data_IF_926929363530
#
_entry.id   IF_926929363530
#
_cell.length_a   1.000
_cell.length_b   1.000
_cell.length_c   1.000
_cell.angle_alpha   90.00
_cell.angle_beta   90.00
_cell.angle_gamma   90.00
#
_symmetry.space_group_name_H-M   'P 1'
#
loop_
_entity.id
_entity.type
_entity.pdbx_description
1 polymer ?
#
# COMPACT_ATOMS: atom_id res chain seq x y z
N UNK A 1 -3.98 13.21 -22.87
CA UNK A 1 -4.99 13.22 -22.02
C UNK A 1 -4.96 12.53 -20.44
N UNK A 2 -4.95 13.63 -19.99
CA UNK A 2 -4.60 13.98 -18.70
C UNK A 2 -5.44 13.03 -17.21
N UNK A 3 -5.08 11.73 -16.85
CA UNK A 3 -5.74 11.26 -15.90
C UNK A 3 -4.68 11.65 -14.85
N UNK A 4 -5.47 11.25 -13.17
CA UNK A 4 -5.43 11.19 -12.42
C UNK A 4 -4.51 10.11 -11.70
N UNK A 5 -3.63 9.76 -11.21
CA UNK A 5 -3.11 8.74 -9.88
C UNK A 5 -2.98 8.69 -8.65
N UNK A 6 -2.78 7.84 -7.89
CA UNK A 6 -2.63 8.36 -7.03
C UNK A 6 -1.45 6.67 -6.22
N UNK A 7 -0.52 7.28 -6.12
CA UNK A 7 0.24 6.48 -5.30
C UNK A 7 -0.23 5.37 -3.73
N UNK A 8 -0.47 4.61 -4.07
CA UNK A 8 -1.04 3.71 -2.86
C UNK A 8 -0.39 3.31 -2.01
N UNK A 9 1.46 3.69 -1.90
CA UNK A 9 2.37 3.05 -0.75
C UNK A 9 3.61 3.81 -1.40
N UNK A 10 3.86 4.76 -0.67
CA UNK A 10 5.32 5.23 -1.02
C UNK A 10 6.07 5.94 0.27
N UNK A 11 7.49 5.59 0.85
CA UNK A 11 8.24 5.87 1.50
C UNK A 11 9.39 7.32 1.43
N UNK A 12 8.45 8.36 1.39
CA UNK A 12 9.30 9.52 1.51
C UNK A 12 10.45 9.78 2.08
N UNK A 13 9.91 9.40 3.15
CA UNK A 13 11.31 9.40 4.63
C UNK A 13 12.21 8.89 4.06
N UNK A 14 12.07 7.26 3.51
CA UNK A 14 13.85 6.56 3.39
C UNK A 14 14.03 7.49 1.61
N UNK A 15 13.05 7.94 1.03
CA UNK A 15 13.85 8.63 -0.08
C UNK A 15 14.90 10.21 0.07
N UNK A 16 14.42 10.07 1.01
CA UNK A 16 14.76 11.93 1.82
C UNK A 16 16.40 11.21 2.54
N UNK A 17 15.87 10.30 3.68
CA UNK A 17 17.51 9.50 3.64
C UNK A 17 18.83 9.21 2.64
N UNK A 18 18.15 8.60 1.74
CA UNK A 18 18.94 8.18 0.77
C UNK A 18 19.69 9.50 -0.08
N UNK A 19 18.92 11.19 0.51
CA UNK A 19 19.97 12.10 -0.14
C UNK A 19 18.77 12.67 -1.52
N UNK A 20 17.60 12.39 -1.79
CA UNK A 20 16.94 12.95 -2.47
C UNK A 20 15.82 14.48 -1.80
N UNK A 21 15.42 15.17 -2.40
CA UNK A 21 14.70 15.96 -1.28
C UNK A 21 13.18 15.76 -1.68
N UNK A 22 12.39 15.64 -0.27
CA UNK A 22 10.89 15.47 -0.83
C UNK A 22 10.19 16.46 -1.80
N UNK A 23 10.55 17.75 -1.67
CA UNK A 23 10.28 18.67 -2.86
C UNK A 23 10.37 18.27 -4.13
N UNK A 24 11.66 17.98 -4.74
CA UNK A 24 11.84 17.46 -5.85
C UNK A 24 11.29 16.42 -6.19
N UNK A 25 11.15 15.40 -5.22
CA UNK A 25 10.29 13.85 -5.78
C UNK A 25 8.79 14.34 -5.89
N UNK A 26 8.32 14.87 -5.03
CA UNK A 26 6.71 15.41 -5.40
C UNK A 26 6.64 16.54 -6.23
N UNK A 27 7.49 16.71 -7.23
CA UNK A 27 7.69 18.01 -8.45
C UNK A 27 7.36 17.27 -9.31
N UNK A 28 8.72 16.04 -9.45
CA UNK A 28 8.53 14.93 -10.48
C UNK A 28 7.02 13.97 -10.66
N UNK A 29 6.60 13.61 -9.59
CA UNK A 29 5.44 13.16 -9.19
C UNK A 29 4.04 13.62 -10.13
N UNK A 30 4.09 15.02 -9.32
CA UNK A 30 3.06 15.72 -9.87
C UNK A 30 3.18 16.18 -11.31
N UNK A 31 4.72 16.57 -12.10
CA UNK A 31 4.67 16.50 -13.63
C UNK A 31 4.42 14.94 -14.31
N UNK A 32 4.23 13.68 -13.40
CA UNK A 32 4.16 12.72 -14.27
C UNK A 32 2.57 12.24 -13.87
N UNK A 33 2.08 13.24 -13.49
CA UNK A 33 0.30 12.98 -13.39
C UNK A 33 -0.05 12.19 -11.93
N UNK A 34 0.70 12.22 -11.01
CA UNK A 34 0.45 12.00 -9.58
C UNK A 34 0.11 12.82 -8.67
N UNK A 35 -1.45 13.00 -8.62
CA UNK A 35 -1.81 14.06 -7.43
C UNK A 35 -1.73 13.57 -6.43
N UNK A 36 -2.15 12.58 -5.84
CA UNK A 36 -1.95 12.04 -4.49
C UNK A 36 -1.40 10.76 -3.92
N UNK A 37 -0.62 11.24 -3.13
CA UNK A 37 0.12 9.33 -2.38
C UNK A 37 -0.06 9.34 -1.24
N UNK A 38 0.15 8.19 -0.81
CA UNK A 38 0.37 7.76 1.04
C UNK A 38 1.78 7.57 1.30
N UNK A 39 2.42 8.44 2.18
CA UNK A 39 3.06 8.17 3.25
C UNK A 39 3.32 6.73 4.34
N UNK A 40 4.06 6.36 4.02
CA UNK A 40 4.08 4.83 4.63
C UNK A 40 4.78 4.77 6.02
N UNK A 41 4.08 4.50 7.35
CA UNK A 41 4.88 4.38 8.41
C UNK A 41 4.99 3.09 8.61
N UNK A 42 6.40 2.50 8.99
CA UNK A 42 6.81 1.21 9.74
C UNK A 42 7.01 0.69 10.59
N UNK A 43 7.26 2.10 11.36
CA UNK A 43 7.45 2.24 13.25
C UNK A 43 7.01 2.92 14.34
N UNK A 44 7.56 3.21 15.15
CA UNK A 44 6.93 4.67 15.53
C UNK A 44 7.13 6.00 15.46
N UNK A 45 8.52 5.77 15.25
CA UNK A 45 9.35 6.88 14.65
C UNK A 45 8.57 7.14 12.71
N UNK A 46 8.69 6.59 12.14
CA UNK A 46 8.25 6.70 10.97
C UNK A 46 6.87 7.32 10.65
N UNK A 47 6.01 6.47 11.23
CA UNK A 47 4.51 7.02 12.08
C UNK A 47 4.51 8.17 11.92
N UNK A 48 5.31 8.94 12.97
CA UNK A 48 5.19 10.49 13.25
C UNK A 48 5.61 11.17 12.21
N UNK A 49 7.04 10.25 11.35
CA UNK A 49 7.56 11.35 10.15
C UNK A 49 6.19 11.67 9.52
N UNK A 50 5.67 10.05 9.56
CA UNK A 50 4.61 10.37 8.06
C UNK A 50 3.19 11.54 8.45
N UNK A 51 2.79 11.35 9.50
CA UNK A 51 2.23 12.31 9.71
C UNK A 51 2.89 13.80 9.42
N UNK A 52 4.64 14.05 9.92
CA UNK A 52 4.86 15.39 9.81
C UNK A 52 5.28 15.73 8.45
N UNK A 53 5.41 14.82 7.78
CA UNK A 53 5.46 14.81 6.27
C UNK A 53 3.98 15.24 5.01
N UNK A 54 3.00 14.69 5.59
CA UNK A 54 1.34 15.12 5.74
C UNK A 54 1.00 16.11 5.68
N UNK A 55 1.41 16.77 7.28
CA UNK A 55 1.08 18.54 7.29
C UNK A 55 2.16 19.20 6.55
N UNK A 56 3.22 18.99 6.40
CA UNK A 56 4.32 20.00 6.03
C UNK A 56 4.30 20.63 4.29
N UNK A 57 4.22 18.92 3.65
CA UNK A 57 4.07 18.94 2.75
C UNK A 57 3.52 18.58 1.14
N UNK A 58 2.34 18.20 1.82
CA UNK A 58 0.64 18.29 1.14
C UNK A 58 0.34 19.41 0.71
N UNK A 59 -0.04 19.45 -0.64
CA UNK A 59 -0.39 20.98 -1.07
C UNK A 59 -1.87 20.40 -1.77
N UNK A 60 -2.45 21.84 -2.04
CA UNK A 60 -3.32 21.67 -3.41
C UNK A 60 -2.85 20.84 -4.36
N UNK A 61 -1.90 20.88 -5.11
CA UNK A 61 -1.70 20.13 -6.51
C UNK A 61 -1.13 18.48 -5.97
N UNK A 62 -0.86 18.00 -4.97
CA UNK A 62 -0.50 17.32 -4.68
C UNK A 62 -0.61 17.06 -3.24
N UNK A 63 -2.02 15.73 -3.38
CA UNK A 63 -2.04 15.55 -1.89
C UNK A 63 -0.81 14.11 -1.27
N UNK A 64 -0.79 14.24 0.05
CA UNK A 64 -0.02 13.51 1.02
C UNK A 64 -1.09 12.94 2.04
N UNK A 65 -1.41 12.08 1.95
CA UNK A 65 -2.14 11.22 3.07
C UNK A 65 -0.76 9.95 3.86
N UNK A 66 -1.15 9.30 4.83
CA UNK A 66 -0.48 8.73 5.53
C UNK A 66 -1.28 7.70 6.40
N UNK A 67 -0.08 6.83 6.27
CA UNK A 67 -0.37 5.44 7.46
C UNK A 67 0.59 5.63 8.67
N UNK A 68 -0.47 4.52 9.46
CA UNK A 68 0.55 4.42 11.30
C UNK A 68 0.31 2.93 11.06
N UNK A 69 1.68 2.55 11.47
CA UNK A 69 1.88 1.01 11.36
C UNK A 69 3.29 0.47 11.94
N UNK A 70 3.51 -0.81 12.03
CA UNK A 70 4.62 -1.53 12.86
C UNK A 70 4.90 -3.07 11.91
N UNK A 71 5.67 -2.61 10.81
CA UNK A 71 5.82 -3.73 9.91
C UNK A 71 6.78 -4.56 10.63
N UNK A 72 6.70 -5.93 9.83
CA UNK A 72 6.97 -6.94 10.49
C UNK A 72 8.17 -7.27 10.53
N UNK A 73 9.39 -6.84 10.21
CA UNK A 73 10.40 -6.40 9.79
C UNK A 73 10.94 -6.00 11.36
N UNK A 74 10.06 -4.85 11.92
CA UNK A 74 10.50 -3.89 13.01
C UNK A 74 10.20 -4.85 14.47
N UNK A 75 10.93 -5.76 14.46
CA UNK A 75 10.43 -6.64 15.64
C UNK A 75 11.04 -5.81 17.12
N UNK A 76 12.00 -5.31 16.78
CA UNK A 76 12.08 -4.42 17.90
C UNK A 76 11.20 -2.94 18.60
N UNK A 77 10.26 -2.77 17.33
CA UNK A 77 9.00 -1.90 17.44
C UNK A 77 7.66 -2.46 18.44
N UNK A 78 7.52 -4.10 18.63
CA UNK A 78 6.37 -4.89 18.82
C UNK A 78 6.22 -4.43 20.57
N UNK A 79 7.04 -4.77 21.24
CA UNK A 79 6.81 -3.87 22.43
C UNK A 79 5.98 -2.29 22.05
N UNK A 80 6.28 -1.54 21.57
CA UNK A 80 5.81 -0.03 21.35
C UNK A 80 4.80 -0.11 20.32
N UNK A 81 3.85 -1.25 20.47
CA UNK A 81 2.67 -1.68 19.16
C UNK A 81 1.87 -0.25 19.96
N UNK A 82 1.32 -0.70 21.62
CA UNK A 82 0.18 0.02 21.98
C UNK A 82 0.48 1.72 22.07
N UNK A 83 1.60 1.80 21.74
CA UNK A 83 2.31 3.36 21.73
C UNK A 83 1.79 3.88 20.26
N UNK A 84 1.95 2.99 19.13
CA UNK A 84 2.00 3.05 17.78
C UNK A 84 0.48 3.39 17.97
N UNK A 85 -0.52 2.04 18.34
CA UNK A 85 -2.05 2.43 18.01
C UNK A 85 -2.59 3.49 19.00
N UNK A 86 -2.19 3.92 19.73
CA UNK A 86 -2.49 5.24 20.67
C UNK A 86 -2.05 6.62 19.70
N UNK A 87 -0.85 6.45 19.08
CA UNK A 87 -0.69 7.62 18.23
C UNK A 87 -1.28 7.28 16.84
N UNK A 88 -2.32 6.12 16.11
CA UNK A 88 -3.33 6.24 15.35
C UNK A 88 -4.63 6.48 15.92
N UNK A 89 -4.89 6.33 17.43
CA UNK A 89 -6.40 6.80 17.65
C UNK A 89 -6.39 8.45 17.90
N UNK A 90 -5.05 8.81 18.03
CA UNK A 90 -4.89 10.55 18.73
C UNK A 90 -5.08 11.26 17.31
N UNK A 91 -5.12 10.20 15.72
CA UNK A 91 -5.18 10.77 14.66
C UNK A 91 -6.78 10.21 13.51
N UNK A 92 -7.47 9.99 14.52
CA UNK A 92 -9.16 9.09 14.11
C UNK A 92 -9.39 9.96 13.22
N UNK A 93 -9.18 11.46 13.64
CA UNK A 93 -10.22 12.91 13.15
C UNK A 93 -9.32 13.28 11.75
N UNK A 94 -8.14 12.76 11.94
CA UNK A 94 -7.61 13.19 10.62
C UNK A 94 -7.83 13.38 9.12
N UNK A 95 -8.28 13.29 8.38
CA UNK A 95 -8.94 13.55 6.55
C UNK A 95 -7.15 13.17 5.65
N UNK A 96 -6.15 13.52 6.64
CA UNK A 96 -5.00 12.77 6.17
C UNK A 96 -4.57 11.26 5.84
N UNK A 97 -5.31 11.15 7.55
CA UNK A 97 -4.99 9.42 8.02
C UNK A 97 -5.80 8.54 7.37
N UNK A 98 -4.74 7.85 6.48
CA UNK A 98 -5.69 6.64 5.12
C UNK A 98 -5.89 5.49 5.53
N UNK A 99 -4.95 5.08 6.22
CA UNK A 99 -4.85 3.39 6.73
C UNK A 99 -4.19 3.20 8.44
N UNK A 100 -4.02 2.18 8.89
CA UNK A 100 -3.31 1.28 9.61
C UNK A 100 -2.76 0.63 9.00
N UNK A 101 -1.29 1.20 9.05
CA UNK A 101 -0.10 0.03 7.94
C UNK A 101 1.01 0.80 7.95
N UNK A 102 2.28 0.27 7.81
CA UNK A 102 2.46 -1.01 7.03
C UNK A 102 2.34 -1.94 8.43
N UNK A 103 1.91 -3.35 8.42
CA UNK A 103 1.29 -4.36 9.48
C UNK A 103 1.50 -5.63 7.88
N UNK A 104 2.02 -7.18 9.14
CA UNK A 104 1.71 -8.12 8.21
C UNK A 104 2.54 -9.05 8.97
N UNK A 105 2.75 -9.98 7.69
CA UNK A 105 4.30 -11.12 7.65
C UNK A 105 4.98 -11.50 6.94
N UNK A 106 6.49 -11.08 7.28
CA UNK A 106 7.64 -11.37 6.59
C UNK A 106 8.45 -12.66 7.20
N UNK A 107 8.23 -13.66 6.40
CA UNK A 107 8.81 -14.94 6.70
C UNK A 107 9.82 -15.08 5.83
N UNK A 108 10.50 -14.68 4.53
CA UNK A 108 11.47 -14.24 4.34
C UNK A 108 12.65 -13.88 5.10
N UNK A 109 12.34 -12.88 5.37
CA UNK A 109 13.41 -12.17 6.53
C UNK A 109 13.93 -13.09 7.43
N UNK A 110 12.96 -12.98 8.70
CA UNK A 110 13.55 -13.74 9.97
C UNK A 110 12.09 -14.71 10.39
N UNK A 111 11.37 -15.74 10.10
CA UNK A 111 11.03 -16.79 10.22
C UNK A 111 10.84 -17.11 11.26
N UNK A 112 11.67 -17.05 12.12
CA UNK A 112 11.73 -17.28 14.01
C UNK A 112 10.51 -16.48 14.60
N UNK A 113 10.65 -15.26 13.96
CA UNK A 113 9.82 -14.27 15.12
C UNK A 113 7.91 -14.33 14.26
N UNK A 114 7.78 -15.16 13.48
CA UNK A 114 6.55 -15.85 12.78
C UNK A 114 5.28 -15.60 13.91
N UNK A 115 5.31 -16.15 15.23
CA UNK A 115 4.35 -16.07 16.31
C UNK A 115 3.92 -14.64 16.22
N UNK A 116 5.37 -13.85 16.89
CA UNK A 116 5.40 -12.26 17.31
C UNK A 116 4.81 -11.28 16.13
N UNK A 117 5.14 -11.53 15.01
CA UNK A 117 4.49 -11.39 13.45
C UNK A 117 3.24 -10.98 13.94
N UNK A 118 2.86 -12.81 14.07
CA UNK A 118 1.30 -12.89 13.65
C UNK A 118 0.23 -12.12 15.01
N UNK A 119 0.83 -12.63 16.14
CA UNK A 119 0.40 -11.56 17.50
C UNK A 119 -0.02 -9.99 17.34
N UNK A 120 1.00 -9.38 16.97
CA UNK A 120 1.34 -8.17 16.65
C UNK A 120 0.32 -7.49 15.10
N UNK A 121 0.12 -8.44 14.31
CA UNK A 121 -0.74 -8.16 13.03
C UNK A 121 -2.27 -8.47 13.64
N UNK A 122 -2.91 -9.61 14.29
CA UNK A 122 -4.48 -9.69 15.08
C UNK A 122 -4.31 -8.35 15.78
N UNK A 123 -3.53 -7.74 16.66
CA UNK A 123 -3.58 -6.59 17.50
C UNK A 123 -3.80 -5.77 16.63
N UNK A 124 -3.47 -5.09 15.49
CA UNK A 124 -3.56 -4.19 14.12
C UNK A 124 -4.79 -4.32 13.93
N UNK A 125 -5.58 -5.84 13.54
CA UNK A 125 -6.40 -6.02 13.19
C UNK A 125 -7.77 -5.80 13.77
N UNK A 126 -7.61 -5.80 15.22
CA UNK A 126 -9.05 -5.91 16.31
C UNK A 126 -8.90 -4.11 16.06
N UNK A 127 -7.23 -2.82 16.02
CA UNK A 127 -8.01 -1.95 16.17
C UNK A 127 -8.44 -1.63 14.74
N UNK A 128 -8.08 -1.92 13.74
CA UNK A 128 -8.95 -1.68 12.34
C UNK A 128 -10.29 -1.90 12.45
N UNK A 129 -10.46 -3.08 13.21
CA UNK A 129 -11.80 -3.60 13.40
C UNK A 129 -12.77 -2.64 14.10
N UNK A 130 -12.01 -2.30 15.21
CA UNK A 130 -13.17 -1.58 16.04
C UNK A 130 -13.23 0.08 15.50
N UNK A 131 -12.50 0.63 14.78
CA UNK A 131 -11.94 1.89 14.67
C UNK A 131 -12.70 2.32 12.63
N UNK A 132 -13.15 0.85 12.01
CA UNK A 132 -13.16 0.74 10.55
C UNK A 132 -12.50 1.42 9.81
N UNK A 133 -11.07 1.36 10.55
CA UNK A 133 -9.88 2.20 9.60
C UNK A 133 -9.48 1.08 8.47
N UNK A 134 -9.22 1.17 7.37
CA UNK A 134 -8.80 0.21 6.52
C UNK A 134 -7.30 -0.23 6.41
N UNK A 135 -6.46 -1.25 6.19
CA UNK A 135 -5.17 -1.76 6.56
C UNK A 135 -4.25 -1.77 5.69
N UNK A 136 -3.57 -1.83 5.53
CA UNK A 136 -1.90 -2.08 4.08
C UNK A 136 -1.30 -2.94 4.60
N UNK A 137 -1.71 -4.41 4.33
CA UNK A 137 -0.88 -5.25 4.92
C UNK A 137 0.33 -5.96 3.69
N UNK A 138 1.20 -5.86 4.37
CA UNK A 138 2.38 -6.56 4.08
C UNK A 138 2.50 -8.27 3.86
N UNK A 139 2.89 -8.97 3.19
CA UNK A 139 3.10 -10.61 2.85
C UNK A 139 4.13 -10.68 2.06
N UNK A 140 4.72 -11.74 3.09
CA UNK A 140 6.18 -12.18 2.10
C UNK A 140 6.27 -13.56 2.37
N UNK A 141 6.63 -14.47 1.87
CA UNK A 141 6.81 -15.92 2.12
C UNK A 141 5.97 -16.42 3.14
N UNK A 142 4.62 -15.44 3.34
CA UNK A 142 3.30 -15.94 4.37
C UNK A 142 2.61 -15.66 3.90
N UNK A 143 1.85 -16.17 2.71
CA UNK A 143 0.49 -16.27 2.21
C UNK A 143 -0.28 -16.84 3.08
N UNK A 144 0.15 -18.39 3.94
CA UNK A 144 -1.01 -19.01 4.96
C UNK A 144 -1.19 -17.86 5.90
N UNK A 145 -0.33 -17.69 6.50
CA UNK A 145 -0.26 -16.76 8.07
C UNK A 145 -0.90 -15.72 7.80
N UNK A 146 -0.83 -14.80 6.75
CA UNK A 146 -1.83 -13.61 6.38
C UNK A 146 -3.31 -13.88 5.84
N UNK A 147 -3.55 -14.80 5.14
CA UNK A 147 -4.46 -14.93 4.51
C UNK A 147 -5.41 -16.02 6.25
N UNK A 148 -5.07 -16.59 7.19
CA UNK A 148 -6.02 -17.27 8.36
C UNK A 148 -5.80 -15.71 9.23
N UNK A 149 -5.30 -15.35 9.47
CA UNK A 149 -5.09 -13.94 10.16
C UNK A 149 -6.43 -12.72 9.40
N UNK A 150 -6.37 -12.55 7.70
CA UNK A 150 -7.27 -12.14 7.89
C UNK A 150 -8.45 -12.74 7.48
N UNK A 151 -8.71 -13.95 7.39
CA UNK A 151 -10.17 -14.35 7.84
C UNK A 151 -10.74 -14.89 8.86
N UNK A 152 -9.90 -14.47 10.11
CA UNK A 152 -10.35 -14.28 11.06
C UNK A 152 -11.53 -12.78 11.45
N UNK A 153 -11.15 -11.64 10.41
CA UNK A 153 -11.70 -10.45 10.40
C UNK A 153 -12.23 -10.31 9.07
N UNK A 154 -12.82 -11.44 8.87
CA UNK A 154 -13.58 -10.98 7.66
C UNK A 154 -15.16 -10.81 7.91
N UNK A 155 -15.50 -9.32 7.19
CA UNK A 155 -15.97 -8.14 7.25
C UNK A 155 -16.30 -7.39 8.33
N UNK A 156 -14.90 -7.43 9.17
CA UNK A 156 -14.54 -6.19 9.83
C UNK A 156 -13.69 -5.85 9.70
N UNK A 157 -12.37 -6.04 8.81
CA UNK A 157 -11.49 -5.03 8.35
C UNK A 157 -11.31 -5.56 7.31
N UNK A 158 -10.85 -4.42 6.28
CA UNK A 158 -10.90 -4.61 5.20
C UNK A 158 -9.35 -3.59 4.77
N UNK A 159 -8.94 -3.51 3.38
CA UNK A 159 -7.49 -2.94 3.09
C UNK A 159 -7.20 -3.41 1.85
N UNK A 160 -5.67 -3.59 1.97
CA UNK A 160 -4.84 -4.13 0.48
C UNK A 160 -4.05 -4.40 1.17
N UNK A 161 -3.36 -5.73 -0.18
CA UNK A 161 -2.44 -6.02 0.06
C UNK A 161 -1.79 -5.66 -0.52
N UNK A 162 -0.62 -5.12 -0.04
CA UNK A 162 0.30 -4.24 -0.76
C UNK A 162 1.52 -4.94 -1.50
N UNK A 163 2.16 -4.22 -2.73
CA UNK A 163 3.30 -5.24 -3.19
C UNK A 163 2.87 -6.72 -3.49
N UNK A 164 2.09 -7.05 -4.44
CA UNK A 164 1.45 -8.42 -4.20
C UNK A 164 2.56 -8.94 -4.98
N UNK A 165 2.94 -9.97 -4.24
CA UNK A 165 3.48 -11.13 -5.03
C UNK A 165 3.16 -12.16 -4.97
N UNK A 166 2.33 -12.74 -4.94
CA UNK A 166 1.20 -14.24 -5.56
C UNK A 166 0.88 -14.47 -6.10
N UNK A 167 0.10 -16.11 -6.53
CA UNK A 167 -0.41 -15.85 -7.57
C UNK A 167 -1.47 -15.68 -8.22
N UNK A 168 -2.73 -15.65 -9.13
CA UNK A 168 -3.93 -15.89 -9.00
C UNK A 168 -4.93 -15.98 -8.13
N UNK A 169 -4.81 -17.33 -7.34
CA UNK A 169 -5.43 -18.08 -6.60
C UNK A 169 -5.47 -17.37 -5.11
N UNK A 170 -4.20 -17.04 -5.07
CA UNK A 170 -3.55 -16.15 -3.82
C UNK A 170 -4.55 -14.67 -3.81
N UNK A 171 -4.66 -14.46 -4.78
CA UNK A 171 -5.32 -12.79 -5.22
C UNK A 171 -6.43 -12.84 -4.74
N UNK A 172 -7.12 -14.35 -5.57
CA UNK A 172 -8.47 -14.22 -5.39
C UNK A 172 -8.73 -14.27 -4.24
N UNK A 173 -8.21 -15.10 -3.64
CA UNK A 173 -9.06 -15.85 -1.89
C UNK A 173 -8.69 -14.37 -1.08
N UNK A 174 -7.82 -13.01 -1.40
CA UNK A 174 -7.76 -12.17 -0.60
C UNK A 174 -9.01 -10.76 -1.42
N UNK A 175 -9.21 -11.34 -2.32
CA UNK A 175 -10.69 -10.45 -2.87
C UNK A 175 -11.58 -10.79 -2.13
N UNK A 176 -11.92 -12.53 -2.06
CA UNK A 176 -13.19 -13.18 -1.72
C UNK A 176 -13.19 -12.62 0.16
N UNK A 177 -11.84 -12.03 0.68
CA UNK A 177 -12.47 -11.78 1.82
C UNK A 177 -12.61 -10.30 2.21
N UNK A 178 -12.44 -9.21 0.58
CA UNK A 178 -12.42 -8.06 0.38
C UNK A 178 -11.70 -6.84 0.85
N UNK A 179 -10.43 -7.69 0.13
CA UNK A 179 -9.01 -7.10 0.37
C UNK A 179 -8.74 -6.31 -1.48
N UNK A 180 -8.52 -5.18 -1.70
CA UNK A 180 -7.89 -4.58 -2.50
C UNK A 180 -6.34 -5.57 -2.74
N UNK A 181 -5.77 -5.45 -4.28
CA UNK A 181 -4.79 -6.14 -4.51
C UNK A 181 -4.09 -4.89 -5.55
N UNK A 182 -2.67 -4.95 -4.63
CA UNK A 182 -1.89 -3.19 -4.87
C UNK A 182 -0.93 -4.00 -5.88
N UNK A 183 -0.91 -3.53 -7.39
CA UNK A 183 0.14 -4.21 -7.94
C UNK A 183 1.57 -2.85 -7.91
N UNK A 184 2.70 -2.73 -7.80
CA UNK A 184 3.94 -2.33 -7.86
C UNK A 184 4.50 -2.33 -9.05
N UNK A 185 6.04 -2.03 -9.22
CA UNK A 185 6.78 -1.85 -10.30
C UNK A 185 6.99 -3.32 -10.68
N UNK A 186 6.84 -4.56 -9.87
CA UNK A 186 7.15 -5.54 -10.16
C UNK A 186 6.60 -6.44 -11.35
N UNK A 187 4.96 -5.83 -11.39
CA UNK A 187 4.20 -6.30 -12.63
C UNK A 187 5.00 -6.07 -13.62
N UNK A 188 5.35 -5.33 -13.93
CA UNK A 188 6.42 -5.08 -15.03
C UNK A 188 7.67 -5.93 -15.60
N UNK A 189 8.07 -6.71 -14.78
CA UNK A 189 8.89 -7.15 -14.73
C UNK A 189 8.72 -8.40 -15.70
N UNK A 190 9.41 -8.78 -16.45
CA UNK A 190 9.54 -10.41 -17.83
C UNK A 190 9.19 -11.58 -16.48
N UNK A 191 9.95 -11.82 -15.84
CA UNK A 191 10.15 -12.85 -14.75
C UNK A 191 8.34 -12.97 -14.19
N UNK A 192 7.93 -11.75 -13.84
CA UNK A 192 6.98 -11.89 -12.53
C UNK A 192 5.17 -12.18 -13.39
N UNK A 193 5.82 -13.63 -13.97
CA UNK A 193 4.32 -14.24 -14.42
C UNK A 193 2.89 -13.99 -13.72
N UNK A 194 3.12 -15.07 -12.63
CA UNK A 194 2.21 -15.29 -12.04
C UNK A 194 1.54 -14.09 -11.63
N UNK A 195 2.27 -12.47 -11.16
CA UNK A 195 1.83 -11.35 -10.63
C UNK A 195 1.10 -11.23 -11.79
N UNK A 196 1.25 -10.89 -13.36
CA UNK A 196 0.74 -10.47 -14.50
C UNK A 196 -0.20 -11.04 -14.97
N UNK A 197 -0.11 -12.60 -14.00
CA UNK A 197 -1.95 -13.21 -14.50
C UNK A 197 -2.86 -12.60 -13.69
N UNK A 198 -3.06 -12.50 -11.62
CA UNK A 198 -3.33 -12.12 -11.32
C UNK A 198 -4.16 -11.07 -11.50
N UNK A 199 -2.80 -10.05 -12.13
CA UNK A 199 -3.41 -8.67 -12.62
C UNK A 199 -4.60 -8.59 -14.01
N UNK A 200 -4.36 -9.47 -14.72
CA UNK A 200 -4.95 -10.10 -15.81
C UNK A 200 -6.44 -10.16 -15.27
N UNK A 201 -6.57 -11.17 -14.46
CA UNK A 201 -7.95 -12.09 -14.11
C UNK A 201 -8.73 -11.68 -12.76
N UNK A 202 -7.98 -10.59 -11.99
CA UNK A 202 -9.18 -10.25 -10.74
C UNK A 202 -9.80 -8.94 -10.89
N UNK A 203 -10.92 -8.53 -10.44
CA UNK A 203 -12.31 -8.07 -10.85
C UNK A 203 -11.26 -6.57 -11.21
N UNK A 204 -11.30 -5.83 -12.14
CA UNK A 204 -10.85 -4.21 -12.26
C UNK A 204 -11.07 -3.24 -10.77
N UNK A 205 -12.11 -3.68 -10.22
CA UNK A 205 -12.70 -2.99 -8.97
C UNK A 205 -11.86 -3.13 -7.70
N UNK A 206 -11.19 -4.57 -7.59
CA UNK A 206 -10.57 -4.90 -6.74
C UNK A 206 -8.67 -4.42 -6.94
N UNK A 207 -8.64 -3.39 -8.21
CA UNK A 207 -7.13 -2.99 -8.10
C UNK A 207 -6.90 -2.02 -7.66
N UNK A 208 -5.97 -1.92 -6.94
CA UNK A 208 -4.84 -0.89 -6.94
C UNK A 208 -3.42 -0.44 -7.69
N UNK A 209 -2.51 0.51 -7.58
CA UNK A 209 -1.19 0.49 -7.92
C UNK A 209 -0.22 1.20 -7.15
N UNK A 210 0.84 1.20 -7.12
CA UNK A 210 1.72 2.23 -6.07
C UNK A 210 3.11 1.66 -6.67
N UNK A 211 3.70 2.52 -6.22
CA UNK A 211 5.60 2.37 -6.58
C UNK A 211 6.10 1.87 -5.31
N UNK A 212 5.74 1.68 -4.26
CA UNK A 212 6.53 1.23 -2.96
C UNK A 212 7.89 1.92 -3.01
N UNK A 213 8.01 2.86 -3.40
CA UNK A 213 9.19 3.98 -3.81
C UNK A 213 9.91 4.09 -2.52
N UNK A 214 11.14 3.93 -2.03
CA UNK A 214 12.44 3.72 -3.31
C UNK A 214 12.19 2.56 -4.09
N UNK A 215 11.99 1.59 -3.42
CA UNK A 215 12.27 0.42 -4.08
C UNK A 215 11.70 -0.50 -5.43
N UNK A 216 11.70 -1.04 -6.10
CA UNK A 216 11.40 -1.69 -7.16
C UNK A 216 10.73 -1.13 -8.12
N UNK A 217 11.78 0.01 -8.34
CA UNK A 217 11.51 0.40 -9.90
C UNK A 217 11.43 -0.54 -11.24
N UNK A 218 10.19 -0.12 -11.94
CA UNK A 218 9.26 -0.46 -13.11
C UNK A 218 10.37 -0.75 -14.11
N UNK A 219 9.89 -1.32 -14.78
CA UNK A 219 10.79 -1.20 -16.33
C UNK A 219 10.54 -0.26 -17.12
N UNK A 220 11.30 0.71 -17.61
CA UNK A 220 13.13 0.29 -17.85
C UNK A 220 13.45 0.71 -17.16
N UNK A 221 13.12 1.60 -15.40
CA UNK A 221 13.75 2.06 -15.09
C UNK A 221 14.60 1.04 -13.73
N UNK A 222 13.96 -0.55 -14.13
CA UNK A 222 15.05 -1.17 -13.08
C UNK A 222 16.40 -1.22 -11.99
N UNK A 223 16.59 -1.06 -11.36
CA UNK A 223 17.64 -0.75 -11.06
C UNK A 223 18.37 0.45 -10.55
N UNK A 224 17.41 0.99 -10.85
CA UNK A 224 17.87 2.77 -10.21
C UNK A 224 16.39 2.99 -8.93
N UNK A 225 16.89 4.24 -8.23
CA UNK A 225 15.81 4.69 -7.63
C UNK A 225 14.63 4.62 -8.00
N UNK A 226 13.75 4.27 -7.25
CA UNK A 226 11.55 5.06 -7.69
C UNK A 226 11.64 5.79 -6.56
N UNK A 227 10.71 6.28 -7.65
CA UNK A 227 9.43 7.67 -7.18
C UNK A 227 8.66 7.23 -7.71
N UNK A 228 7.15 7.97 -7.05
CA UNK A 228 5.64 8.27 -7.59
C UNK A 228 5.68 8.69 -8.85
N UNK A 229 6.62 9.32 -9.29
CA UNK A 229 6.82 9.74 -10.86
C UNK A 229 6.92 8.16 -11.99
N UNK A 230 7.50 7.19 -11.42
CA UNK A 230 7.35 6.09 -12.16
C UNK A 230 6.02 5.20 -12.01
N UNK A 231 4.87 5.58 -11.35
CA UNK A 231 3.36 4.65 -10.99
C UNK A 231 2.67 5.38 -12.71
N UNK A 232 3.02 5.95 -13.75
CA UNK A 232 2.70 5.73 -14.78
C UNK A 232 2.93 4.47 -15.44
N UNK A 233 4.24 3.85 -15.57
CA UNK A 233 4.90 3.02 -16.22
C UNK A 233 4.37 1.45 -15.27
N UNK A 234 3.33 1.26 -14.31
CA UNK A 234 2.79 0.75 -13.55
C UNK A 234 1.33 0.34 -14.28
N UNK A 235 0.46 1.68 -14.27
CA UNK A 235 -0.44 1.55 -15.09
C UNK A 235 -0.44 1.05 -16.80
N UNK A 236 0.55 1.77 -17.49
CA UNK A 236 0.74 1.16 -18.59
C UNK A 236 1.15 -0.41 -18.67
N UNK A 237 1.83 -1.04 -17.82
CA UNK A 237 1.91 -2.65 -17.69
C UNK A 237 0.20 -3.06 -17.74
N UNK A 238 -0.59 -2.53 -16.46
CA UNK A 238 -1.38 -2.60 -16.37
C UNK A 238 -2.62 -2.90 -17.65
N UNK A 239 -2.48 -2.18 -18.69
CA UNK A 239 -3.30 -1.54 -19.69
C UNK A 239 -3.18 -2.94 -20.67
N UNK A 240 -1.75 -3.02 -20.95
CA UNK A 240 -1.52 -4.25 -21.65
C UNK A 240 -2.00 -5.67 -21.54
N UNK A 241 -2.19 -5.78 -19.70
CA UNK A 241 -2.82 -6.55 -19.62
C UNK A 241 -4.55 -7.39 -19.30
N UNK A 242 -4.59 -5.83 -19.23
CA UNK A 242 -6.49 -6.03 -19.51
C UNK A 242 -7.10 -5.91 -21.06
N UNK A 243 -8.41 -6.28 -20.65
CA UNK A 243 -9.01 -6.16 -22.45
C UNK A 243 -9.84 -5.14 -22.17
N UNK A 244 -10.20 -4.98 -20.79
CA UNK A 244 -11.08 -3.18 -20.58
C UNK A 244 -10.30 -1.99 -21.50
N UNK A 245 -11.03 -0.87 -22.30
CA UNK A 245 -10.07 0.25 -22.76
C UNK A 245 -9.07 0.28 -21.57
N UNK A 246 -8.11 1.23 -21.69
CA UNK A 246 -7.24 1.80 -20.75
C UNK A 246 -8.21 3.22 -20.08
N UNK A 247 -8.76 4.03 -21.00
CA UNK A 247 -9.67 5.15 -19.70
C UNK A 247 -10.44 4.47 -19.22
N UNK A 248 -11.36 2.86 -19.45
CA UNK A 248 -11.99 2.65 -17.60
C UNK A 248 -11.06 2.00 -17.02
N UNK A 249 -9.78 1.18 -17.77
CA UNK A 249 -9.08 1.05 -16.42
C UNK A 249 -8.31 2.29 -15.61
N UNK A 250 -7.73 3.12 -16.50
CA UNK A 250 -6.86 4.27 -15.66
C UNK A 250 -8.56 4.77 -14.46
N UNK A 251 -9.57 5.40 -14.55
CA UNK A 251 -10.85 5.73 -14.45
C UNK A 251 -10.92 4.62 -12.86
N UNK A 252 -10.97 3.46 -13.01
CA UNK A 252 -11.83 2.57 -11.99
C UNK A 252 -10.09 2.56 -11.35
N UNK A 253 -8.94 2.09 -11.28
CA UNK A 253 -8.08 2.19 -10.78
C UNK A 253 -8.00 3.55 -9.92
N UNK A 254 -8.37 5.07 -10.10
CA UNK A 254 -8.12 5.84 -9.66
C UNK A 254 -9.48 6.23 -8.45
N UNK A 255 -10.49 5.89 -8.95
CA UNK A 255 -11.79 5.29 -8.08
C UNK A 255 -11.16 4.25 -7.09
N UNK A 256 -10.56 3.49 -7.06
CA UNK A 256 -10.69 2.55 -6.29
C UNK A 256 -9.73 2.73 -4.85
N UNK A 257 -8.40 3.72 -5.27
CA UNK A 257 -7.23 4.42 -4.40
C UNK A 257 -7.81 5.73 -4.09
N UNK A 258 -8.66 6.32 -4.72
CA UNK A 258 -9.98 7.42 -3.76
C UNK A 258 -10.88 6.55 -2.75
N UNK A 259 -11.18 5.60 -3.26
CA UNK A 259 -12.46 4.88 -1.77
C UNK A 259 -11.21 4.53 -0.96
N UNK A 260 -10.06 3.90 -1.19
CA UNK A 260 -9.27 3.26 -0.24
C UNK A 260 -8.84 4.92 0.31
N UNK A 261 -8.04 5.77 0.23
CA UNK A 261 -7.81 6.75 0.93
C UNK A 261 -8.39 7.82 1.64
N UNK A 262 -10.29 7.48 1.29
CA UNK A 262 -11.39 7.82 2.28
C UNK A 262 -11.64 7.29 2.92
N UNK A 263 -10.92 6.34 3.18
CA UNK A 263 -11.51 4.80 4.50
C UNK A 263 -12.65 4.16 4.35
N UNK A 264 -12.96 4.08 2.71
CA UNK A 264 -14.25 3.17 2.26
C UNK A 264 -13.90 1.98 1.57
N UNK A 265 -14.69 0.56 2.39
CA UNK A 265 -14.28 -0.59 1.81
C UNK A 265 -14.70 -0.38 0.26
N UNK A 266 -13.72 -1.80 -0.47
CA UNK A 266 -14.27 -2.19 -1.75
C UNK A 266 -15.73 -2.56 -1.85
N UNK A 267 -15.85 -3.54 -1.18
CA UNK A 267 -17.16 -4.52 -1.13
C UNK A 267 -18.63 -3.29 -0.75
N UNK A 268 -18.44 -2.08 0.01
CA UNK A 268 -19.30 -2.15 0.30
C UNK A 268 -20.02 -0.59 -0.22
N UNK A 269 -20.85 -0.50 -1.08
CA UNK A 269 -21.62 0.43 -1.45
C UNK A 269 -23.39 0.47 -1.16
#
# INVERSE_FOLDING_TARGET
MGYSLIDTHCHLDIIREQGQSIEETLEKSRMAGVDQLVQIGIDLPSSKEAVRISETHSTESLKISYSIGCHPTETHEFPNADQILELAKSRMFDPKFAAIGEIGVDLYHDASTRSQQNDVLRKFLDFSSEYKMPVVIHSRDAYQDTYEALKEFKTKAFGVIHCFTYDYEAAKHFVDLGYYISFSGIVTFKSAVDIQEAAKKIPLESILIETDAPFLSPMPHRGKRNDSSHLPFVLEKIYSLRTEPNTEVAERIYKNSLKFTERKAYHHA
#
